data_IF_621668004077
#
_entry.id   IF_621668004077
#
_cell.length_a   1.000
_cell.length_b   1.000
_cell.length_c   1.000
_cell.angle_alpha   90.00
_cell.angle_beta   90.00
_cell.angle_gamma   90.00
#
_symmetry.space_group_name_H-M   'P 1'
#
loop_
_entity.id
_entity.type
_entity.pdbx_description
1 polymer ?
#
# COMPACT_ATOMS: atom_id res chain seq x y z
N UNK A 1 -4.92 -14.73 0.69
CA UNK A 1 -4.02 -14.99 -0.29
C UNK A 1 -4.09 -13.26 -0.70
N UNK A 2 -3.09 -13.03 -1.49
CA UNK A 2 -2.63 -11.64 -1.77
C UNK A 2 -2.83 -11.67 -3.29
N UNK A 3 -3.74 -11.09 -4.33
CA UNK A 3 -3.55 -10.95 -5.13
C UNK A 3 -3.33 -9.78 -6.37
N UNK A 4 -2.97 -10.03 -7.67
CA UNK A 4 -2.23 -8.40 -7.91
C UNK A 4 -2.99 -8.78 -9.17
N UNK A 5 -3.46 -7.05 -9.32
CA UNK A 5 -4.91 -6.26 -10.47
C UNK A 5 -3.37 -5.77 -11.22
N UNK A 6 -4.52 -5.31 -12.01
CA UNK A 6 -3.82 -3.66 -12.85
C UNK A 6 -5.15 -3.18 -13.39
N UNK A 7 -5.05 -2.14 -13.44
CA UNK A 7 -6.29 -1.34 -14.15
C UNK A 7 -5.89 0.25 -15.04
N UNK A 8 -6.46 0.02 -16.23
CA UNK A 8 -6.00 1.34 -16.80
C UNK A 8 -4.42 1.79 -16.77
N UNK A 9 -3.70 0.69 -16.94
CA UNK A 9 -1.89 0.67 -16.99
C UNK A 9 -1.07 -0.30 -18.00
N UNK A 10 -0.19 0.39 -18.43
CA UNK A 10 0.76 -0.76 -18.54
C UNK A 10 1.48 -1.07 -17.77
N UNK A 11 1.44 -0.79 -16.12
CA UNK A 11 2.58 -0.99 -15.61
C UNK A 11 2.91 -2.58 -15.19
N UNK A 12 3.84 -3.33 -15.04
CA UNK A 12 3.86 -4.69 -14.85
C UNK A 12 4.81 -4.81 -13.37
N UNK A 13 4.28 -5.16 -12.15
CA UNK A 13 4.68 -5.84 -10.77
C UNK A 13 5.59 -6.59 -10.90
N UNK A 14 6.72 -7.05 -11.00
CA UNK A 14 7.29 -8.22 -10.87
C UNK A 14 8.14 -8.23 -9.43
N UNK A 15 8.37 -9.55 -8.69
CA UNK A 15 8.61 -10.29 -7.84
C UNK A 15 7.50 -10.27 -6.74
N UNK A 16 6.25 -10.67 -7.49
CA UNK A 16 5.16 -11.53 -6.49
C UNK A 16 5.48 -12.08 -5.06
N UNK A 17 6.08 -13.38 -5.52
CA UNK A 17 6.61 -13.97 -4.66
C UNK A 17 7.23 -13.49 -3.26
N UNK A 18 8.55 -12.61 -3.78
CA UNK A 18 8.94 -11.77 -2.63
C UNK A 18 7.96 -10.77 -1.68
N UNK A 19 7.46 -10.20 -2.45
CA UNK A 19 6.43 -9.42 -1.88
C UNK A 19 5.61 -9.93 -0.61
N UNK A 20 5.09 -11.23 -1.50
CA UNK A 20 4.12 -11.92 -0.61
C UNK A 20 4.46 -11.80 1.03
N UNK A 21 6.14 -12.85 0.67
CA UNK A 21 6.77 -12.86 1.97
C UNK A 21 7.14 -12.03 2.63
N UNK A 22 7.33 -10.95 2.20
CA UNK A 22 7.63 -8.93 3.03
C UNK A 22 6.43 -9.15 3.53
N UNK A 23 5.55 -9.18 2.71
CA UNK A 23 3.98 -8.60 3.52
C UNK A 23 3.47 -9.81 4.68
N UNK A 24 3.79 -10.82 4.29
CA UNK A 24 3.48 -11.74 5.45
C UNK A 24 4.22 -11.97 7.24
N UNK A 25 5.11 -11.19 6.44
CA UNK A 25 6.08 -11.08 7.42
C UNK A 25 5.96 -9.60 8.73
N UNK A 26 5.41 -9.14 7.46
CA UNK A 26 4.92 -7.66 8.19
C UNK A 26 3.89 -7.72 9.13
N UNK A 27 2.76 -8.38 8.93
CA UNK A 27 1.68 -9.18 9.60
C UNK A 27 1.87 -9.64 10.46
N UNK A 28 3.02 -10.77 10.61
CA UNK A 28 3.51 -11.83 11.59
C UNK A 28 3.81 -10.64 12.76
N UNK A 29 4.76 -9.93 12.28
CA UNK A 29 5.27 -9.01 13.15
C UNK A 29 4.77 -8.33 14.32
N UNK A 30 3.17 -8.39 13.35
CA UNK A 30 2.34 -6.81 14.13
C UNK A 30 0.98 -7.85 14.28
N UNK A 31 1.28 -8.91 15.04
CA UNK A 31 0.36 -10.42 15.42
C UNK A 31 -0.77 -10.12 14.69
N UNK A 32 -1.35 -10.44 13.25
CA UNK A 32 -1.68 -10.49 12.49
C UNK A 32 -1.22 -11.89 11.32
N UNK A 33 -2.47 -12.19 10.38
CA UNK A 33 -2.16 -12.69 9.68
C UNK A 33 -2.99 -12.34 7.96
N UNK A 34 -2.63 -12.54 7.44
CA UNK A 34 -2.89 -12.64 5.71
C UNK A 34 -4.21 -13.00 5.36
N UNK A 35 -5.05 -12.53 5.35
CA UNK A 35 -6.51 -12.79 4.15
C UNK A 35 -6.31 -12.74 3.30
N UNK A 36 -7.47 -12.27 2.70
CA UNK A 36 -7.53 -11.85 1.59
C UNK A 36 -7.54 -10.40 0.89
N UNK A 37 -6.23 -9.95 0.31
CA UNK A 37 -5.99 -8.83 0.38
C UNK A 37 -5.72 -8.47 -1.10
N UNK A 38 -6.23 -7.52 -1.87
CA UNK A 38 -6.34 -6.96 -3.51
C UNK A 38 -5.14 -5.84 -3.84
N UNK A 39 -4.19 -6.24 -4.50
CA UNK A 39 -3.47 -5.04 -4.80
C UNK A 39 -3.97 -4.77 -5.92
N UNK A 40 -4.39 -3.68 -6.72
CA UNK A 40 -4.60 -2.81 -7.59
C UNK A 40 -3.43 -1.89 -8.20
N UNK A 41 -3.19 -2.09 -8.90
CA UNK A 41 -1.88 -0.94 -9.42
C UNK A 41 -2.77 -0.17 -10.57
N UNK A 42 -3.06 1.36 -10.55
CA UNK A 42 -3.70 1.67 -11.38
C UNK A 42 -3.12 3.39 -12.01
N UNK A 43 -4.25 3.49 -12.88
CA UNK A 43 -3.69 5.25 -13.26
C UNK A 43 -4.24 6.29 -12.13
N UNK A 44 -3.71 7.39 -12.52
CA UNK A 44 -4.53 8.66 -11.57
C UNK A 44 -6.00 8.42 -12.23
N UNK A 45 -6.27 8.80 -13.51
CA UNK A 45 -7.76 8.91 -13.98
C UNK A 45 -8.79 7.93 -12.74
N UNK A 46 -8.20 6.08 -12.68
CA UNK A 46 -8.94 5.65 -12.49
C UNK A 46 -9.03 5.71 -10.87
N UNK A 47 -7.90 6.34 -10.23
CA UNK A 47 -7.83 5.87 -8.61
C UNK A 47 -8.70 7.72 -8.43
N UNK A 48 -8.92 8.54 -9.28
CA UNK A 48 -9.88 9.70 -9.42
C UNK A 48 -11.47 9.35 -8.96
N UNK A 49 -11.73 8.25 -10.08
CA UNK A 49 -12.89 7.41 -10.25
C UNK A 49 -13.56 6.97 -9.33
N UNK A 50 -12.14 6.15 -8.46
CA UNK A 50 -12.52 5.54 -7.11
C UNK A 50 -12.77 5.82 -5.82
N UNK A 51 -12.11 7.19 -6.13
CA UNK A 51 -12.27 8.53 -5.03
C UNK A 51 -13.52 9.34 -4.77
N UNK A 52 -13.70 9.23 -6.19
CA UNK A 52 -14.80 9.77 -6.40
C UNK A 52 -16.49 9.34 -6.01
N UNK A 53 -16.24 7.65 -6.80
CA UNK A 53 -17.63 6.93 -6.31
C UNK A 53 -17.88 6.38 -4.67
N UNK A 54 -16.58 6.50 -4.58
CA UNK A 54 -17.08 5.04 -3.34
C UNK A 54 -16.36 6.08 -1.92
N UNK A 55 -15.99 7.39 -2.05
CA UNK A 55 -15.13 8.37 -0.85
C UNK A 55 -15.65 9.44 -1.23
N UNK A 56 -16.62 9.84 -1.85
CA UNK A 56 -17.28 11.09 -2.59
C UNK A 56 -15.72 12.39 -2.19
N UNK A 57 -14.65 12.22 -2.89
CA UNK A 57 -13.55 12.92 -2.94
C UNK A 57 -12.96 13.07 -4.04
N UNK A 58 -12.99 14.37 -4.42
CA UNK A 58 -12.40 14.79 -6.42
C UNK A 58 -10.60 15.43 -6.00
N UNK A 59 -10.02 14.24 -5.81
CA UNK A 59 -8.54 15.04 -5.53
C UNK A 59 -7.82 13.48 -5.90
N UNK A 60 -6.57 13.62 -6.58
CA UNK A 60 -5.92 12.48 -6.85
C UNK A 60 -5.03 11.85 -5.57
N UNK A 61 -4.58 10.63 -5.35
CA UNK A 61 -4.37 10.66 -4.27
C UNK A 61 -2.85 9.20 -4.69
N UNK A 62 -1.76 8.76 -4.22
CA UNK A 62 -1.21 7.68 -4.28
C UNK A 62 -1.98 6.28 -3.58
N UNK A 63 -2.53 6.45 -2.78
CA UNK A 63 -3.31 4.97 -2.13
C UNK A 63 -4.58 5.59 -1.80
N UNK A 64 -5.63 4.37 -2.22
CA UNK A 64 -6.75 4.12 -1.69
C UNK A 64 -6.97 3.18 -0.78
N UNK A 65 -7.44 2.80 0.26
CA UNK A 65 -7.71 1.20 1.35
C UNK A 65 -8.98 1.35 1.96
N UNK A 66 -9.30 0.17 1.35
CA UNK A 66 -10.23 -0.37 2.06
C UNK A 66 -10.47 -1.43 2.67
N UNK A 67 -11.11 -1.59 4.00
CA UNK A 67 -10.27 -1.96 4.94
C UNK A 67 -11.86 -3.24 5.63
N UNK A 68 -11.81 -4.29 5.38
CA UNK A 68 -12.65 -5.37 5.74
C UNK A 68 -11.94 -6.54 6.88
N UNK A 69 -10.98 -6.24 7.43
CA UNK A 69 -10.57 -6.96 8.71
C UNK A 69 -10.99 -7.75 9.27
N UNK A 70 -11.10 -8.81 9.72
CA UNK A 70 -11.80 -9.31 11.01
C UNK A 70 -10.84 -10.31 12.24
N UNK A 71 -10.70 -9.59 13.00
CA UNK A 71 -10.31 -9.74 13.97
C UNK A 71 -8.91 -10.01 13.37
N UNK A 72 -7.85 -10.64 13.96
CA UNK A 72 -6.36 -11.06 13.33
C UNK A 72 -6.07 -10.96 11.64
N UNK A 73 -7.35 -11.15 11.04
CA UNK A 73 -6.90 -11.09 9.55
C UNK A 73 -7.29 -10.31 8.67
N UNK A 74 -6.06 -9.75 8.13
CA UNK A 74 -5.90 -8.62 7.17
C UNK A 74 -7.06 -8.67 5.95
N UNK A 75 -7.56 -8.34 5.73
CA UNK A 75 -8.39 -8.18 4.33
C UNK A 75 -8.78 -7.11 3.91
N UNK A 76 -8.67 -6.50 2.75
CA UNK A 76 -9.22 -5.31 1.86
C UNK A 76 -8.32 -5.10 0.90
N UNK A 77 -8.36 -4.07 0.35
CA UNK A 77 -8.17 -3.98 -1.41
C UNK A 77 -7.52 -2.36 -1.03
N UNK A 78 -6.53 -2.29 -2.20
CA UNK A 78 -5.33 -1.13 -1.75
C UNK A 78 -4.88 -1.10 -3.36
N UNK A 79 -5.43 0.28 -3.67
CA UNK A 79 -5.82 0.83 -4.87
C UNK A 79 -4.58 1.74 -5.36
N UNK A 80 -3.63 1.31 -5.74
CA UNK A 80 -2.32 2.66 -5.73
C UNK A 80 -2.15 2.66 -7.00
N UNK A 81 -2.24 4.18 -7.00
CA UNK A 81 -1.37 5.14 -8.56
C UNK A 81 -0.53 4.88 -8.83
N UNK A 82 0.10 4.11 -9.46
CA UNK A 82 1.61 4.17 -10.50
C UNK A 82 1.81 5.48 -10.69
N UNK A 83 1.14 6.31 -11.54
CA UNK A 83 1.67 7.49 -12.04
C UNK A 83 2.10 8.55 -10.39
N UNK A 84 1.16 8.35 -9.73
CA UNK A 84 1.55 9.33 -8.51
C UNK A 84 2.41 9.08 -8.02
N UNK A 85 3.14 7.68 -7.50
CA UNK A 85 3.86 7.06 -7.17
C UNK A 85 4.99 7.34 -8.16
N UNK A 86 5.10 7.30 -9.27
CA UNK A 86 6.38 8.00 -10.27
C UNK A 86 6.29 9.57 -9.72
N UNK A 87 5.28 10.27 -9.68
CA UNK A 87 5.72 11.43 -9.23
C UNK A 87 6.55 12.09 -7.99
N UNK A 88 5.63 11.09 -6.95
CA UNK A 88 6.37 10.90 -5.58
C UNK A 88 7.75 10.72 -5.83
N UNK A 89 7.74 9.42 -6.35
CA UNK A 89 9.52 9.51 -5.88
C UNK A 89 10.55 10.34 -6.71
N UNK A 90 10.40 10.81 -7.86
CA UNK A 90 10.78 12.48 -8.32
C UNK A 90 11.01 13.36 -7.18
N UNK A 91 9.93 13.72 -6.98
CA UNK A 91 9.74 14.91 -6.08
C UNK A 91 10.63 14.57 -4.70
N UNK A 92 10.66 13.17 -4.41
CA UNK A 92 11.33 13.25 -2.80
C UNK A 92 12.70 12.50 -3.41
N UNK A 93 13.43 12.25 -4.27
CA UNK A 93 14.67 12.01 -4.88
C UNK A 93 15.02 10.67 -4.35
N UNK A 94 13.95 9.41 -4.79
CA UNK A 94 13.98 7.56 -4.38
C UNK A 94 13.58 7.00 -5.68
N UNK A 95 14.12 6.15 -5.88
CA UNK A 95 13.89 5.33 -6.98
C UNK A 95 12.52 4.83 -6.96
N UNK A 96 11.65 4.46 -7.90
CA UNK A 96 10.47 4.19 -7.82
C UNK A 96 10.08 2.86 -7.35
N UNK A 97 10.87 1.89 -7.51
CA UNK A 97 10.44 0.76 -6.99
C UNK A 97 10.41 1.16 -5.14
N UNK A 98 11.44 1.91 -4.44
CA UNK A 98 11.54 1.88 -3.01
C UNK A 98 10.34 2.53 -2.68
N UNK A 99 9.80 3.84 -3.54
CA UNK A 99 8.34 4.60 -3.16
C UNK A 99 7.23 3.31 -3.59
N UNK A 100 7.21 2.84 -4.06
CA UNK A 100 6.20 1.53 -4.42
C UNK A 100 6.33 1.03 -3.15
N UNK A 101 7.34 0.63 -2.71
CA UNK A 101 7.32 -0.98 -1.87
C UNK A 101 6.69 0.15 -0.37
N UNK A 102 7.02 1.21 -0.12
CA UNK A 102 6.56 2.53 0.76
C UNK A 102 5.09 2.15 0.82
N UNK A 103 4.45 2.69 -0.26
CA UNK A 103 3.14 2.80 -0.58
C UNK A 103 2.17 1.00 0.35
N UNK A 104 2.98 0.45 -0.52
CA UNK A 104 2.45 -0.52 -0.44
C UNK A 104 2.18 -0.99 1.01
N UNK A 105 3.22 -0.96 1.90
CA UNK A 105 3.28 -1.34 3.16
C UNK A 105 2.60 -0.30 3.93
N UNK A 106 2.65 1.04 3.39
CA UNK A 106 1.68 1.88 3.80
C UNK A 106 0.35 1.65 4.27
N UNK A 107 -0.24 1.05 2.93
CA UNK A 107 -1.92 0.27 2.93
C UNK A 107 -1.65 -0.99 3.79
N UNK A 108 -0.97 -1.42 3.67
CA UNK A 108 -0.93 -2.87 5.12
C UNK A 108 -1.00 -2.56 6.29
N UNK A 109 -0.20 -1.17 6.74
CA UNK A 109 0.16 -0.79 8.12
C UNK A 109 -1.77 -0.20 8.08
N UNK A 110 -1.98 0.39 7.61
CA UNK A 110 -3.19 1.02 7.61
C UNK A 110 -4.19 0.25 7.88
N UNK A 111 -4.27 -1.17 7.64
CA UNK A 111 -5.05 -2.47 8.02
C UNK A 111 -4.75 -2.85 9.00
N UNK A 112 -3.66 -2.84 9.70
CA UNK A 112 -3.09 -3.10 10.85
C UNK A 112 -3.70 -2.40 12.19
N UNK A 113 -3.85 -1.45 11.36
CA UNK A 113 -4.31 0.10 12.56
C UNK A 113 -4.13 1.30 12.65
N UNK A 114 -2.91 1.22 11.76
CA UNK A 114 -1.85 2.35 12.19
C UNK A 114 -2.96 3.46 10.94
N UNK A 115 -3.06 4.99 12.04
CA UNK A 115 -3.38 6.32 10.91
C UNK A 115 -2.13 6.98 10.89
N UNK A 116 -2.78 7.92 10.03
CA UNK A 116 -1.77 9.40 9.66
C UNK A 116 -2.60 10.65 10.03
N UNK A 117 -3.32 10.81 10.93
CA UNK A 117 -4.41 11.99 11.18
C UNK A 117 -3.48 12.83 11.94
N UNK A 118 -3.08 12.33 12.83
CA UNK A 118 -2.20 13.72 13.87
C UNK A 118 -0.83 13.48 13.17
N UNK A 119 -0.06 14.67 14.04
CA UNK A 119 1.70 14.41 13.77
C UNK A 119 2.59 13.30 14.25
N UNK A 120 1.83 12.95 15.28
CA UNK A 120 2.11 11.86 16.57
C UNK A 120 2.04 10.48 15.21
N UNK A 121 0.32 10.07 14.92
CA UNK A 121 0.49 8.96 14.01
C UNK A 121 1.29 9.10 12.86
N UNK A 122 1.53 9.85 12.16
CA UNK A 122 2.35 10.09 11.07
C UNK A 122 3.86 9.52 11.48
N UNK A 123 4.62 10.46 12.28
CA UNK A 123 5.63 9.40 13.04
C UNK A 123 5.25 8.20 13.03
N UNK A 124 4.87 7.74 13.78
CA UNK A 124 4.68 6.22 13.81
C UNK A 124 4.55 5.76 12.49
N UNK A 125 3.55 5.93 11.61
CA UNK A 125 3.35 5.01 10.58
C UNK A 125 4.47 5.31 9.40
N UNK A 126 5.28 6.51 9.52
CA UNK A 126 7.20 6.92 9.43
C UNK A 126 7.68 5.74 9.90
N UNK A 127 7.99 5.70 11.18
CA UNK A 127 8.93 4.67 11.61
C UNK A 127 8.25 3.12 11.16
N UNK A 128 7.11 2.90 11.51
CA UNK A 128 6.94 1.65 11.02
C UNK A 128 7.37 1.12 9.28
N UNK A 129 7.00 2.05 8.18
CA UNK A 129 7.47 2.08 6.90
C UNK A 129 8.84 1.53 6.57
N UNK A 130 9.91 2.56 7.57
CA UNK A 130 11.51 2.61 7.77
C UNK A 130 11.85 1.22 8.09
N UNK A 131 10.77 0.80 9.76
CA UNK A 131 11.29 -0.54 9.34
C UNK A 131 11.04 -1.79 8.75
N UNK A 132 9.77 -1.79 8.47
CA UNK A 132 10.03 -2.80 7.22
C UNK A 132 10.46 -2.67 6.05
N UNK A 133 10.91 -1.82 5.37
CA UNK A 133 11.34 -1.42 4.30
C UNK A 133 13.20 -1.96 4.39
N UNK A 134 12.97 -1.80 5.62
CA UNK A 134 14.75 -1.93 6.21
C UNK A 134 14.43 -3.73 6.31
N UNK A 135 13.53 -4.97 6.50
CA UNK A 135 13.46 -5.98 6.39
C UNK A 135 13.31 -6.33 4.79
N UNK A 136 12.91 -5.80 4.10
CA UNK A 136 12.61 -6.06 2.74
C UNK A 136 13.50 -7.29 2.08
N UNK A 137 15.05 -6.45 2.38
CA UNK A 137 15.71 -7.28 1.81
C UNK A 137 16.34 -8.80 2.28
N UNK A 138 15.97 -8.95 3.51
CA UNK A 138 16.29 -10.12 4.66
C UNK A 138 15.37 -11.23 3.63
N UNK A 139 13.90 -10.87 3.13
CA UNK A 139 13.09 -11.65 3.04
C UNK A 139 13.47 -12.61 1.53
#
# INVERSE_FOLDING_TARGET
>A
MISYYFEDTDFIFKGKTLNNRWLRLVAESEIRRIGDISIIFCSDNYILDVNQQYLQHDYFTDIITFDYCEGERLSGDLFISVDTVRENAIEYGTEFKDELNRVIVHGILHLIGYDDHSEEDINIMRGKENYYLSLRELV
#
